data_IF_270421096073
#
_entry.id   IF_270421096073
#
_cell.length_a   1.000
_cell.length_b   1.000
_cell.length_c   1.000
_cell.angle_alpha   90.00
_cell.angle_beta   90.00
_cell.angle_gamma   90.00
#
_symmetry.space_group_name_H-M   'P 1'
#
loop_
_entity.id
_entity.type
_entity.pdbx_description
1 polymer ?
2 polymer ?
3 non-polymer ?
4 water ?
#
# COMPACT_ATOMS: atom_id res chain seq x y z
N UNK A 10 25.30 15.58 13.59
CA UNK A 10 24.14 14.91 14.29
C UNK A 10 24.23 15.24 15.80
N UNK A 11 23.17 15.88 16.31
CA UNK A 11 23.00 16.25 17.74
C UNK A 11 22.06 15.25 18.43
N UNK A 12 21.70 15.44 19.74
CA UNK A 12 20.85 14.41 20.35
C UNK A 12 19.40 14.25 19.88
N UNK A 13 18.65 15.33 19.56
CA UNK A 13 17.27 15.11 19.06
C UNK A 13 17.33 14.47 17.67
N UNK A 14 18.25 14.91 16.82
CA UNK A 14 18.48 14.29 15.51
C UNK A 14 18.77 12.81 15.65
N UNK A 15 19.59 12.47 16.64
CA UNK A 15 19.95 11.10 16.90
C UNK A 15 18.73 10.25 17.30
N UNK A 16 17.83 10.80 18.12
CA UNK A 16 16.54 10.14 18.40
C UNK A 16 15.76 9.93 17.11
N UNK A 17 15.78 10.94 16.23
CA UNK A 17 15.10 10.82 14.93
C UNK A 17 15.71 9.73 14.02
N UNK A 18 17.05 9.57 14.05
CA UNK A 18 17.73 8.49 13.32
C UNK A 18 17.43 7.13 13.84
N UNK A 19 17.36 7.00 15.17
CA UNK A 19 17.00 5.72 15.77
C UNK A 19 15.57 5.29 15.40
N UNK A 20 14.66 6.27 15.34
CA UNK A 20 13.29 5.98 14.99
C UNK A 20 13.24 5.50 13.53
N UNK A 21 13.94 6.21 12.66
CA UNK A 21 14.06 5.84 11.27
C UNK A 21 14.61 4.45 11.06
N UNK A 22 15.62 4.07 11.84
CA UNK A 22 16.22 2.77 11.67
C UNK A 22 15.33 1.68 12.22
N UNK A 23 14.69 1.95 13.35
CA UNK A 23 13.73 1.01 13.90
C UNK A 23 12.59 0.70 12.92
N UNK A 24 12.05 1.73 12.28
CA UNK A 24 10.97 1.54 11.33
C UNK A 24 11.45 0.76 10.09
N UNK A 25 12.64 1.06 9.60
CA UNK A 25 13.19 0.35 8.44
C UNK A 25 13.35 -1.13 8.69
N UNK A 26 13.85 -1.48 9.88
CA UNK A 26 14.05 -2.89 10.25
C UNK A 26 12.70 -3.63 10.36
N UNK A 27 11.66 -2.99 10.89
CA UNK A 27 10.31 -3.58 10.95
C UNK A 27 9.72 -3.73 9.57
N UNK A 28 9.98 -2.76 8.72
CA UNK A 28 9.46 -2.76 7.38
C UNK A 28 9.96 -4.01 6.64
N UNK A 29 11.26 -4.29 6.75
CA UNK A 29 11.86 -5.45 6.09
C UNK A 29 11.36 -6.75 6.64
N UNK A 30 11.14 -6.80 7.94
CA UNK A 30 10.52 -7.95 8.53
C UNK A 30 9.10 -8.21 8.00
N UNK A 31 8.32 -7.15 7.84
CA UNK A 31 6.88 -7.27 7.59
C UNK A 31 6.52 -7.46 6.14
N UNK A 32 7.32 -6.89 5.25
CA UNK A 32 7.00 -6.85 3.86
C UNK A 32 8.02 -7.69 3.09
N UNK A 33 7.57 -8.85 2.59
CA UNK A 33 8.46 -9.84 2.00
C UNK A 33 9.18 -9.30 0.77
N UNK A 34 8.46 -8.61 -0.11
CA UNK A 34 9.00 -8.06 -1.32
C UNK A 34 9.23 -6.55 -1.21
N UNK A 35 10.49 -6.14 -1.08
CA UNK A 35 10.85 -4.73 -0.91
C UNK A 35 10.92 -4.03 -2.24
N UNK A 36 10.93 -2.70 -2.20
CA UNK A 36 11.07 -1.92 -3.43
C UNK A 36 12.40 -2.21 -4.13
N UNK A 37 13.45 -2.39 -3.35
CA UNK A 37 14.76 -2.71 -3.91
C UNK A 37 14.71 -4.03 -4.68
N UNK A 38 14.16 -5.07 -4.05
CA UNK A 38 13.96 -6.35 -4.73
C UNK A 38 13.12 -6.19 -6.00
N UNK A 39 12.05 -5.40 -5.91
CA UNK A 39 11.14 -5.16 -7.04
C UNK A 39 11.83 -4.46 -8.19
N UNK A 40 12.64 -3.46 -7.86
CA UNK A 40 13.35 -2.68 -8.88
C UNK A 40 14.33 -3.55 -9.70
N UNK A 41 15.08 -4.39 -8.99
CA UNK A 41 16.02 -5.32 -9.64
C UNK A 41 15.30 -6.20 -10.67
N UNK A 42 14.14 -6.74 -10.27
CA UNK A 42 13.35 -7.58 -11.14
C UNK A 42 12.91 -6.81 -12.38
N UNK A 43 12.45 -5.58 -12.20
CA UNK A 43 11.88 -4.83 -13.31
C UNK A 43 12.91 -4.33 -14.29
N UNK A 44 14.06 -3.88 -13.80
CA UNK A 44 15.14 -3.48 -14.69
C UNK A 44 15.77 -4.69 -15.36
N UNK A 45 15.81 -5.82 -14.65
CA UNK A 45 16.51 -7.01 -15.11
C UNK A 45 17.92 -7.05 -14.57
N UNK A 46 18.26 -6.09 -13.69
CA UNK A 46 19.50 -6.15 -12.95
C UNK A 46 19.38 -7.19 -11.83
N UNK A 47 18.92 -8.38 -12.19
CA UNK A 47 18.71 -9.44 -11.22
C UNK A 47 19.27 -10.76 -11.74
N UNK A 48 19.63 -11.60 -10.79
CA UNK A 48 20.17 -12.93 -11.04
C UNK A 48 19.06 -13.97 -11.14
N UNK A 49 17.83 -13.56 -10.79
CA UNK A 49 16.68 -14.45 -10.87
C UNK A 49 16.21 -14.56 -12.31
N UNK A 50 15.38 -15.59 -12.55
CA UNK A 50 14.65 -15.68 -13.80
C UNK A 50 13.82 -14.41 -13.92
N UNK A 51 13.69 -13.91 -15.14
CA UNK A 51 12.77 -12.78 -15.38
C UNK A 51 11.33 -13.28 -15.17
N UNK A 52 10.40 -12.39 -14.80
CA UNK A 52 9.06 -12.88 -14.50
C UNK A 52 8.23 -13.28 -15.72
N UNK A 53 7.29 -14.19 -15.50
CA UNK A 53 6.34 -14.58 -16.51
C UNK A 53 5.38 -13.43 -16.82
N UNK A 54 5.25 -13.09 -18.11
CA UNK A 54 4.47 -11.94 -18.54
C UNK A 54 3.06 -12.35 -18.92
N UNK A 55 2.07 -11.66 -18.34
CA UNK A 55 0.67 -11.90 -18.62
C UNK A 55 0.17 -10.69 -19.36
N UNK A 56 -0.12 -10.88 -20.65
CA UNK A 56 -0.57 -9.81 -21.55
C UNK A 56 -1.91 -10.11 -22.18
N UNK A 57 -2.44 -11.32 -21.95
CA UNK A 57 -3.75 -11.71 -22.50
C UNK A 57 -4.33 -12.89 -21.73
N UNK A 58 -5.54 -13.27 -22.15
CA UNK A 58 -6.26 -14.37 -21.56
C UNK A 58 -5.46 -15.65 -21.65
N UNK A 59 -4.83 -15.89 -22.79
CA UNK A 59 -4.06 -17.12 -22.98
C UNK A 59 -2.80 -17.17 -22.13
N UNK A 60 -2.03 -16.08 -22.12
CA UNK A 60 -0.83 -16.06 -21.28
C UNK A 60 -1.22 -16.21 -19.81
N UNK A 61 -2.33 -15.59 -19.40
CA UNK A 61 -2.83 -15.75 -18.03
C UNK A 61 -3.01 -17.24 -17.69
N UNK A 62 -3.72 -17.95 -18.55
CA UNK A 62 -3.95 -19.39 -18.35
C UNK A 62 -2.67 -20.20 -18.38
N UNK A 63 -1.74 -19.90 -19.28
CA UNK A 63 -0.48 -20.64 -19.25
C UNK A 63 0.35 -20.30 -18.04
N UNK A 64 0.25 -19.05 -17.60
CA UNK A 64 0.91 -18.59 -16.40
C UNK A 64 0.35 -19.20 -15.14
N UNK A 65 -0.96 -19.48 -15.13
CA UNK A 65 -1.56 -20.19 -14.00
C UNK A 65 -0.97 -21.59 -13.74
N UNK A 66 0.01 -22.00 -14.56
CA UNK A 66 0.82 -23.18 -14.28
C UNK A 66 2.21 -22.85 -13.74
N UNK A 67 2.36 -21.65 -13.17
CA UNK A 67 3.63 -21.16 -12.62
C UNK A 67 3.43 -20.64 -11.20
N UNK A 79 -11.96 -23.36 -9.77
CA UNK A 79 -12.61 -22.05 -9.75
C UNK A 79 -13.31 -21.74 -11.08
N UNK A 80 -12.53 -21.39 -12.11
CA UNK A 80 -13.01 -21.20 -13.50
C UNK A 80 -14.10 -20.14 -13.67
N UNK A 81 -13.82 -18.94 -13.15
CA UNK A 81 -14.67 -17.78 -13.35
C UNK A 81 -14.22 -17.07 -14.60
N UNK A 82 -14.94 -16.04 -15.02
CA UNK A 82 -14.45 -15.22 -16.12
C UNK A 82 -13.16 -14.48 -15.70
N UNK A 83 -12.31 -14.24 -16.68
CA UNK A 83 -10.98 -13.70 -16.44
C UNK A 83 -10.95 -12.38 -15.65
N UNK A 84 -11.85 -11.46 -15.98
CA UNK A 84 -11.91 -10.17 -15.30
C UNK A 84 -12.21 -10.36 -13.79
N UNK A 85 -13.03 -11.35 -13.46
CA UNK A 85 -13.36 -11.65 -12.07
C UNK A 85 -12.19 -12.35 -11.36
N UNK A 86 -11.52 -13.29 -12.05
CA UNK A 86 -10.32 -13.91 -11.52
C UNK A 86 -9.30 -12.86 -11.14
N UNK A 87 -9.14 -11.86 -12.00
CA UNK A 87 -8.14 -10.82 -11.79
C UNK A 87 -8.49 -9.90 -10.66
N UNK A 88 -9.73 -9.45 -10.64
CA UNK A 88 -10.21 -8.60 -9.55
C UNK A 88 -10.11 -9.31 -8.21
N UNK A 89 -10.50 -10.58 -8.19
CA UNK A 89 -10.37 -11.37 -6.98
C UNK A 89 -8.94 -11.65 -6.59
N UNK A 90 -8.04 -11.78 -7.55
CA UNK A 90 -6.62 -11.88 -7.24
C UNK A 90 -6.11 -10.60 -6.55
N UNK A 91 -6.59 -9.45 -7.01
CA UNK A 91 -6.27 -8.19 -6.36
C UNK A 91 -6.77 -8.15 -4.91
N UNK A 92 -8.00 -8.61 -4.67
CA UNK A 92 -8.55 -8.71 -3.30
C UNK A 92 -7.71 -9.57 -2.37
N UNK A 93 -7.37 -10.75 -2.84
CA UNK A 93 -6.52 -11.68 -2.07
C UNK A 93 -5.15 -11.07 -1.69
N UNK A 94 -4.56 -10.31 -2.61
CA UNK A 94 -3.31 -9.63 -2.31
C UNK A 94 -3.52 -8.55 -1.20
N UNK A 95 -4.61 -7.77 -1.28
CA UNK A 95 -4.93 -6.80 -0.21
C UNK A 95 -5.13 -7.48 1.13
N UNK A 96 -5.83 -8.61 1.11
CA UNK A 96 -6.06 -9.34 2.35
C UNK A 96 -4.72 -9.66 3.01
N UNK A 97 -3.77 -10.15 2.22
CA UNK A 97 -2.45 -10.42 2.75
C UNK A 97 -1.70 -9.13 3.15
N UNK A 98 -1.87 -8.07 2.37
CA UNK A 98 -1.22 -6.79 2.68
C UNK A 98 -1.75 -6.21 4.00
N UNK A 99 -3.04 -6.33 4.23
CA UNK A 99 -3.63 -5.84 5.49
C UNK A 99 -2.97 -6.52 6.68
N UNK A 100 -2.65 -7.80 6.53
CA UNK A 100 -1.99 -8.53 7.57
C UNK A 100 -0.57 -8.06 7.80
N UNK A 101 0.17 -7.84 6.74
CA UNK A 101 1.52 -7.30 6.83
C UNK A 101 1.56 -5.89 7.45
N UNK A 102 0.61 -5.04 7.04
CA UNK A 102 0.55 -3.64 7.49
C UNK A 102 0.18 -3.56 8.97
N UNK A 103 -0.75 -4.43 9.39
CA UNK A 103 -1.14 -4.53 10.80
C UNK A 103 0.05 -4.92 11.67
N UNK A 104 0.83 -5.92 11.23
CA UNK A 104 2.02 -6.28 11.97
C UNK A 104 3.00 -5.14 12.00
N UNK A 105 3.21 -4.46 10.86
CA UNK A 105 4.11 -3.30 10.80
C UNK A 105 3.61 -2.19 11.73
N UNK A 106 2.30 -1.92 11.71
CA UNK A 106 1.71 -0.88 12.58
C UNK A 106 2.04 -1.09 14.05
N UNK A 107 1.93 -2.33 14.51
CA UNK A 107 2.26 -2.71 15.89
C UNK A 107 3.69 -2.39 16.31
N UNK A 108 4.60 -2.35 15.36
CA UNK A 108 5.97 -1.95 15.65
C UNK A 108 6.22 -0.43 15.75
N UNK A 109 5.23 0.41 15.44
CA UNK A 109 5.43 1.88 15.44
C UNK A 109 5.34 2.36 16.88
N UNK A 110 6.43 2.96 17.40
CA UNK A 110 6.40 3.30 18.85
C UNK A 110 5.20 4.11 19.27
N UNK A 111 4.51 3.62 20.28
CA UNK A 111 3.34 4.26 20.83
C UNK A 111 2.01 3.80 20.25
N UNK A 112 2.03 3.11 19.09
CA UNK A 112 0.77 2.69 18.44
C UNK A 112 -0.08 1.72 19.29
N UNK A 113 0.56 0.67 19.81
CA UNK A 113 -0.17 -0.28 20.66
C UNK A 113 -0.65 0.29 22.00
N UNK A 114 -0.07 1.41 22.45
CA UNK A 114 -0.57 2.07 23.66
C UNK A 114 -1.80 2.94 23.44
N UNK A 115 -2.22 3.13 22.20
CA UNK A 115 -3.44 3.88 21.93
C UNK A 115 -4.68 3.06 22.24
N UNK A 116 -5.77 3.74 22.55
CA UNK A 116 -7.09 3.13 22.61
C UNK A 116 -7.27 2.19 21.40
N UNK A 117 -7.66 0.95 21.69
CA UNK A 117 -7.81 -0.10 20.69
C UNK A 117 -8.79 0.23 19.59
N UNK A 118 -9.88 0.93 19.92
CA UNK A 118 -10.80 1.41 18.89
C UNK A 118 -10.13 2.36 17.92
N UNK A 119 -9.26 3.21 18.44
CA UNK A 119 -8.50 4.11 17.58
C UNK A 119 -7.46 3.37 16.72
N UNK A 120 -6.78 2.39 17.29
CA UNK A 120 -5.90 1.53 16.48
C UNK A 120 -6.65 0.92 15.29
N UNK A 121 -7.86 0.43 15.54
CA UNK A 121 -8.73 -0.11 14.51
C UNK A 121 -9.09 0.95 13.47
N UNK A 122 -9.50 2.12 13.93
CA UNK A 122 -9.88 3.19 12.99
C UNK A 122 -8.72 3.64 12.09
N UNK A 123 -7.53 3.78 12.66
CA UNK A 123 -6.35 4.13 11.91
C UNK A 123 -5.97 3.10 10.84
N UNK A 124 -6.04 1.83 11.21
CA UNK A 124 -5.81 0.77 10.27
C UNK A 124 -6.86 0.76 9.20
N UNK A 125 -8.11 0.88 9.61
CA UNK A 125 -9.21 0.87 8.64
C UNK A 125 -9.02 1.92 7.56
N UNK A 126 -8.68 3.16 7.93
CA UNK A 126 -8.47 4.25 6.98
C UNK A 126 -7.09 4.25 6.34
N UNK A 127 -6.10 3.67 7.00
CA UNK A 127 -4.73 3.69 6.51
C UNK A 127 -4.34 2.62 5.49
N UNK A 128 -4.93 1.42 5.60
CA UNK A 128 -4.45 0.27 4.80
C UNK A 128 -4.49 0.45 3.31
N UNK A 129 -5.58 0.95 2.73
CA UNK A 129 -5.59 1.14 1.28
C UNK A 129 -4.64 2.20 0.80
N UNK A 130 -4.48 3.28 1.55
CA UNK A 130 -3.47 4.29 1.22
C UNK A 130 -2.09 3.66 1.20
N UNK A 131 -1.81 2.77 2.12
CA UNK A 131 -0.53 2.11 2.16
C UNK A 131 -0.43 1.10 1.01
N UNK A 132 -1.49 0.33 0.79
CA UNK A 132 -1.50 -0.62 -0.32
C UNK A 132 -1.16 0.06 -1.65
N UNK A 133 -1.82 1.17 -1.98
CA UNK A 133 -1.54 1.86 -3.24
C UNK A 133 -0.16 2.52 -3.28
N UNK A 134 0.35 2.94 -2.12
CA UNK A 134 1.70 3.49 -2.03
C UNK A 134 2.71 2.41 -2.39
N UNK A 135 2.59 1.26 -1.76
CA UNK A 135 3.49 0.15 -1.96
C UNK A 135 3.32 -0.58 -3.30
N UNK A 136 2.12 -0.53 -3.86
CA UNK A 136 1.88 -1.08 -5.17
C UNK A 136 2.68 -0.32 -6.23
N UNK A 137 2.84 0.98 -6.04
CA UNK A 137 3.69 1.78 -6.90
C UNK A 137 5.15 1.27 -6.97
N UNK A 138 5.68 0.76 -5.87
CA UNK A 138 7.01 0.13 -5.88
C UNK A 138 7.10 -1.03 -6.87
N UNK A 139 5.99 -1.72 -7.10
CA UNK A 139 5.90 -2.86 -7.99
C UNK A 139 5.52 -2.51 -9.44
N UNK A 140 5.41 -1.22 -9.74
CA UNK A 140 4.89 -0.77 -11.00
C UNK A 140 5.92 -0.01 -11.81
N UNK A 141 5.74 -0.05 -13.13
CA UNK A 141 6.33 0.94 -14.02
C UNK A 141 5.21 1.35 -14.91
N UNK A 142 5.51 2.19 -15.89
CA UNK A 142 4.46 2.67 -16.78
C UNK A 142 3.87 1.60 -17.68
N UNK A 143 4.52 0.43 -17.82
CA UNK A 143 3.99 -0.67 -18.66
C UNK A 143 3.28 -1.81 -17.96
N UNK A 144 3.46 -1.97 -16.65
CA UNK A 144 2.83 -3.09 -15.96
C UNK A 144 3.22 -3.20 -14.50
N UNK A 145 2.76 -4.28 -13.86
CA UNK A 145 2.91 -4.45 -12.43
C UNK A 145 3.32 -5.86 -12.07
N UNK A 146 4.30 -5.96 -11.19
CA UNK A 146 4.67 -7.26 -10.65
C UNK A 146 3.58 -7.87 -9.79
N UNK A 147 3.45 -9.18 -9.89
CA UNK A 147 2.49 -9.91 -9.11
C UNK A 147 3.18 -11.11 -8.50
N UNK A 148 2.50 -11.70 -7.53
CA UNK A 148 2.92 -12.93 -6.89
C UNK A 148 4.38 -12.91 -6.45
N UNK A 149 4.73 -11.88 -5.69
CA UNK A 149 6.09 -11.68 -5.18
C UNK A 149 7.14 -11.61 -6.27
N UNK A 150 6.77 -11.02 -7.40
CA UNK A 150 7.66 -10.82 -8.51
C UNK A 150 7.87 -12.02 -9.43
N UNK A 151 7.15 -13.12 -9.19
CA UNK A 151 7.15 -14.26 -10.09
C UNK A 151 6.44 -13.92 -11.41
N UNK A 152 5.51 -12.96 -11.38
CA UNK A 152 4.80 -12.53 -12.58
C UNK A 152 4.88 -11.04 -12.87
N UNK A 153 4.58 -10.68 -14.11
CA UNK A 153 4.46 -9.29 -14.53
C UNK A 153 3.25 -9.16 -15.42
N UNK A 154 2.29 -8.35 -14.99
CA UNK A 154 1.05 -8.23 -15.69
C UNK A 154 1.03 -6.88 -16.37
N UNK A 155 0.69 -6.87 -17.66
CA UNK A 155 0.83 -5.64 -18.43
C UNK A 155 -0.34 -4.72 -18.19
N UNK A 156 -0.01 -3.44 -18.22
CA UNK A 156 -0.98 -2.41 -18.00
C UNK A 156 -2.03 -2.43 -19.11
N UNK A 157 -1.59 -2.69 -20.34
CA UNK A 157 -2.55 -2.73 -21.46
C UNK A 157 -3.54 -3.85 -21.31
N UNK A 158 -3.07 -5.00 -20.86
CA UNK A 158 -3.98 -6.10 -20.59
C UNK A 158 -5.04 -5.74 -19.55
N UNK A 159 -4.63 -5.04 -18.49
CA UNK A 159 -5.57 -4.60 -17.45
C UNK A 159 -6.60 -3.59 -17.96
N UNK A 160 -6.15 -2.68 -18.84
CA UNK A 160 -7.06 -1.70 -19.48
C UNK A 160 -8.12 -2.38 -20.32
N UNK A 161 -7.74 -3.47 -20.96
CA UNK A 161 -8.62 -4.21 -21.86
C UNK A 161 -9.77 -4.99 -21.23
N UNK A 162 -9.78 -5.15 -19.91
CA UNK A 162 -10.83 -5.95 -19.30
C UNK A 162 -12.19 -5.32 -19.57
N UNK A 163 -13.22 -6.15 -19.60
CA UNK A 163 -14.56 -5.67 -19.86
C UNK A 163 -15.03 -4.74 -18.74
N UNK A 164 -15.79 -3.71 -19.10
CA UNK A 164 -16.39 -2.83 -18.10
C UNK A 164 -17.26 -3.64 -17.10
N UNK A 165 -17.29 -3.24 -15.81
CA UNK A 165 -16.63 -2.06 -15.26
C UNK A 165 -15.18 -2.29 -14.81
N UNK A 166 -14.58 -3.43 -15.14
CA UNK A 166 -13.22 -3.76 -14.71
C UNK A 166 -12.13 -3.17 -15.57
N UNK A 167 -12.50 -2.53 -16.67
CA UNK A 167 -11.52 -2.07 -17.63
C UNK A 167 -10.58 -0.97 -17.18
N UNK A 168 -11.05 -0.09 -16.32
CA UNK A 168 -10.23 1.06 -15.94
C UNK A 168 -9.91 1.10 -14.44
N UNK A 169 -10.12 0.00 -13.70
CA UNK A 169 -9.88 0.00 -12.26
C UNK A 169 -8.41 0.21 -11.85
N UNK A 170 -7.48 -0.24 -12.67
CA UNK A 170 -6.05 -0.04 -12.40
C UNK A 170 -5.44 1.28 -12.90
N UNK A 171 -6.08 1.95 -13.86
CA UNK A 171 -5.46 3.14 -14.45
C UNK A 171 -5.16 4.27 -13.47
N UNK A 172 -6.09 4.59 -12.55
CA UNK A 172 -5.73 5.62 -11.57
C UNK A 172 -4.54 5.23 -10.71
N UNK A 173 -4.33 3.93 -10.49
CA UNK A 173 -3.20 3.48 -9.69
C UNK A 173 -1.89 3.57 -10.46
N UNK A 174 -1.90 3.16 -11.72
CA UNK A 174 -0.71 3.31 -12.58
C UNK A 174 -0.28 4.76 -12.71
N UNK A 175 -1.27 5.64 -12.90
CA UNK A 175 -1.01 7.07 -13.08
C UNK A 175 -0.42 7.72 -11.84
N UNK A 176 -0.99 7.40 -10.69
CA UNK A 176 -0.41 7.78 -9.43
C UNK A 176 1.01 7.25 -9.30
N UNK A 177 1.20 5.98 -9.62
CA UNK A 177 2.52 5.34 -9.49
C UNK A 177 3.64 5.97 -10.34
N UNK A 178 3.37 6.33 -11.59
CA UNK A 178 4.42 7.00 -12.39
C UNK A 178 4.86 8.35 -11.80
N UNK A 179 3.91 9.14 -11.31
CA UNK A 179 4.24 10.38 -10.60
C UNK A 179 4.99 10.12 -9.30
N UNK A 180 4.51 9.16 -8.52
CA UNK A 180 5.11 8.88 -7.23
C UNK A 180 6.49 8.28 -7.38
N UNK A 181 6.66 7.39 -8.35
CA UNK A 181 7.98 6.80 -8.59
C UNK A 181 9.05 7.81 -9.06
N UNK A 182 8.63 8.90 -9.69
CA UNK A 182 9.55 10.01 -10.03
C UNK A 182 10.30 10.58 -8.81
N UNK A 183 9.70 10.49 -7.63
CA UNK A 183 10.37 10.89 -6.39
C UNK A 183 11.56 10.01 -5.99
N UNK A 184 11.63 8.79 -6.52
CA UNK A 184 12.77 7.90 -6.30
C UNK A 184 13.04 7.60 -4.83
N UNK A 185 11.99 7.37 -4.06
CA UNK A 185 12.17 7.01 -2.68
C UNK A 185 12.68 5.58 -2.61
N UNK A 186 13.45 5.27 -1.58
CA UNK A 186 13.81 3.89 -1.34
C UNK A 186 13.04 3.35 -0.16
N UNK A 187 13.29 2.09 0.16
CA UNK A 187 12.62 1.45 1.27
C UNK A 187 12.77 2.15 2.62
N UNK A 188 13.94 2.74 2.89
CA UNK A 188 14.14 3.43 4.17
C UNK A 188 13.29 4.71 4.26
N UNK A 189 13.11 5.42 3.15
CA UNK A 189 12.17 6.55 3.11
C UNK A 189 10.71 6.08 3.27
N UNK A 190 10.36 5.04 2.53
CA UNK A 190 8.99 4.52 2.53
C UNK A 190 8.55 4.00 3.88
N UNK A 191 9.47 3.38 4.63
CA UNK A 191 9.11 2.85 5.93
C UNK A 191 8.54 3.94 6.83
N UNK A 192 9.13 5.11 6.75
CA UNK A 192 8.70 6.23 7.56
C UNK A 192 7.43 6.85 7.03
N UNK A 193 7.38 7.06 5.72
CA UNK A 193 6.19 7.58 5.08
C UNK A 193 4.94 6.77 5.42
N UNK A 194 5.06 5.46 5.34
CA UNK A 194 3.93 4.57 5.64
C UNK A 194 3.45 4.76 7.09
N UNK A 195 4.37 4.90 8.03
CA UNK A 195 4.01 5.14 9.40
C UNK A 195 3.30 6.48 9.57
N UNK A 196 3.74 7.51 8.86
CA UNK A 196 3.10 8.82 8.89
C UNK A 196 1.63 8.69 8.42
N UNK A 197 1.41 7.93 7.36
CA UNK A 197 0.03 7.72 6.86
C UNK A 197 -0.85 7.05 7.91
N UNK A 198 -0.31 6.03 8.59
CA UNK A 198 -1.10 5.30 9.56
C UNK A 198 -1.50 6.22 10.71
N UNK A 199 -0.59 7.07 11.18
CA UNK A 199 -0.84 7.96 12.32
C UNK A 199 -1.48 9.31 11.92
N UNK A 200 -2.53 9.26 11.09
CA UNK A 200 -3.23 10.44 10.62
C UNK A 200 -4.33 10.82 11.62
N UNK A 201 -4.17 11.96 12.28
CA UNK A 201 -5.13 12.43 13.28
C UNK A 201 -6.50 12.85 12.77
N UNK A 202 -6.67 12.95 11.47
CA UNK A 202 -7.91 13.43 10.90
C UNK A 202 -8.84 12.31 10.40
N UNK A 203 -8.59 11.04 10.75
CA UNK A 203 -9.46 9.99 10.31
C UNK A 203 -10.84 10.17 10.98
N UNK A 204 -11.92 9.96 10.23
CA UNK A 204 -13.23 10.01 10.84
C UNK A 204 -13.37 9.08 12.03
N UNK A 205 -13.99 9.57 13.10
CA UNK A 205 -14.36 8.71 14.20
C UNK A 205 -13.32 8.46 15.26
N UNK A 206 -12.17 9.11 15.18
CA UNK A 206 -11.15 8.89 16.21
C UNK A 206 -11.65 9.46 17.55
N UNK A 207 -11.38 8.73 18.62
CA UNK A 207 -11.79 9.09 19.96
C UNK A 207 -10.85 10.08 20.64
N UNK A 208 -9.54 9.87 20.50
CA UNK A 208 -8.58 10.70 21.19
C UNK A 208 -7.40 11.06 20.26
N UNK A 209 -7.55 12.19 19.58
CA UNK A 209 -6.63 12.62 18.54
C UNK A 209 -5.22 13.01 19.02
N UNK A 210 -5.10 13.55 20.23
CA UNK A 210 -3.85 14.12 20.70
C UNK A 210 -2.65 13.17 20.73
N UNK A 211 -2.80 11.99 21.35
CA UNK A 211 -1.71 11.01 21.36
C UNK A 211 -1.30 10.52 19.94
N UNK A 212 -2.25 10.48 19.00
CA UNK A 212 -1.97 10.12 17.60
C UNK A 212 -1.17 11.21 16.93
N UNK A 213 -1.60 12.45 17.10
CA UNK A 213 -0.86 13.59 16.60
C UNK A 213 0.54 13.71 17.17
N UNK A 214 0.71 13.40 18.46
CA UNK A 214 2.04 13.46 19.07
C UNK A 214 3.00 12.47 18.41
N UNK A 215 2.52 11.25 18.17
CA UNK A 215 3.33 10.26 17.47
C UNK A 215 3.60 10.74 16.04
N UNK A 216 2.57 11.21 15.34
CA UNK A 216 2.76 11.64 13.96
C UNK A 216 3.76 12.78 13.79
N UNK A 217 3.78 13.70 14.74
CA UNK A 217 4.74 14.80 14.73
C UNK A 217 6.19 14.29 14.77
N UNK A 218 6.50 13.33 15.62
CA UNK A 218 7.84 12.72 15.61
C UNK A 218 8.19 12.03 14.33
N UNK A 219 7.23 11.26 13.80
CA UNK A 219 7.39 10.53 12.55
C UNK A 219 7.65 11.49 11.42
N UNK A 220 6.88 12.57 11.36
CA UNK A 220 7.10 13.60 10.34
C UNK A 220 8.48 14.26 10.47
N UNK A 221 8.90 14.57 11.68
CA UNK A 221 10.26 15.09 11.90
C UNK A 221 11.28 14.08 11.40
N UNK A 222 11.06 12.80 11.74
CA UNK A 222 11.93 11.72 11.27
C UNK A 222 11.94 11.55 9.78
N UNK A 223 10.76 11.64 9.15
CA UNK A 223 10.72 11.59 7.70
C UNK A 223 11.52 12.75 7.10
N UNK A 224 11.30 13.96 7.58
CA UNK A 224 11.98 15.12 7.02
C UNK A 224 13.51 15.00 7.12
N UNK A 225 14.01 14.58 8.28
CA UNK A 225 15.46 14.39 8.44
C UNK A 225 15.97 13.31 7.49
N UNK A 226 15.22 12.20 7.42
CA UNK A 226 15.55 11.10 6.53
C UNK A 226 15.67 11.56 5.10
N UNK A 227 14.71 12.35 4.65
CA UNK A 227 14.74 12.85 3.28
C UNK A 227 15.91 13.79 3.03
N UNK A 228 16.26 14.60 4.03
CA UNK A 228 17.41 15.45 3.88
C UNK A 228 18.76 14.72 3.87
N UNK A 229 18.90 13.67 4.67
CA UNK A 229 20.14 12.86 4.68
C UNK A 229 20.33 11.97 3.46
N UNK A 230 19.28 11.26 3.08
CA UNK A 230 19.34 10.28 2.00
C UNK A 230 19.13 10.90 0.61
N UNK A 231 18.53 12.08 0.55
CA UNK A 231 18.31 12.80 -0.70
C UNK A 231 18.75 14.24 -0.58
N UNK A 232 20.02 14.47 -0.13
CA UNK A 232 20.49 15.87 0.06
C UNK A 232 20.42 16.68 -1.23
N UNK A 233 20.54 15.99 -2.37
CA UNK A 233 20.34 16.58 -3.68
C UNK A 233 18.96 17.18 -3.92
N UNK A 234 17.90 16.53 -3.45
CA UNK A 234 16.53 16.83 -3.88
C UNK A 234 15.91 17.69 -2.84
N UNK A 235 15.98 18.98 -3.10
CA UNK A 235 15.42 19.96 -2.19
C UNK A 235 13.88 19.83 -2.16
N UNK A 236 13.28 20.02 -1.00
CA UNK A 236 11.79 19.95 -0.85
C UNK A 236 11.12 18.64 -1.29
N UNK A 237 11.84 17.54 -1.17
CA UNK A 237 11.26 16.23 -1.41
C UNK A 237 10.14 15.98 -0.37
N UNK A 238 10.43 16.33 0.88
CA UNK A 238 9.47 16.30 1.99
C UNK A 238 8.14 16.96 1.65
N UNK A 239 8.19 18.19 1.16
CA UNK A 239 6.95 18.87 0.79
C UNK A 239 6.19 18.17 -0.33
N UNK A 240 6.92 17.67 -1.34
CA UNK A 240 6.29 17.02 -2.50
C UNK A 240 5.62 15.73 -2.05
N UNK A 241 6.31 15.03 -1.19
CA UNK A 241 5.80 13.80 -0.64
C UNK A 241 4.48 13.99 0.15
N UNK A 242 4.39 15.03 0.95
CA UNK A 242 3.18 15.31 1.73
C UNK A 242 1.96 15.58 0.89
N UNK A 243 2.15 16.09 -0.31
CA UNK A 243 1.03 16.38 -1.21
C UNK A 243 0.48 15.09 -1.79
N UNK A 244 1.34 14.08 -1.96
CA UNK A 244 0.89 12.74 -2.37
C UNK A 244 -0.11 12.11 -1.42
N UNK A 245 -0.05 12.45 -0.14
CA UNK A 245 -1.01 11.90 0.82
C UNK A 245 -2.44 12.23 0.50
N UNK A 246 -2.64 13.39 -0.09
CA UNK A 246 -3.96 13.82 -0.54
C UNK A 246 -4.38 13.09 -1.82
N UNK A 247 -3.43 12.85 -2.70
CA UNK A 247 -3.71 12.07 -3.91
C UNK A 247 -4.12 10.63 -3.58
N UNK A 248 -3.46 10.04 -2.58
CA UNK A 248 -3.80 8.69 -2.13
C UNK A 248 -5.24 8.55 -1.68
N UNK A 249 -5.76 9.52 -0.95
CA UNK A 249 -7.15 9.44 -0.48
C UNK A 249 -8.13 9.44 -1.62
N UNK A 250 -7.80 10.21 -2.66
CA UNK A 250 -8.66 10.27 -3.82
C UNK A 250 -8.68 8.95 -4.57
N UNK A 251 -7.52 8.29 -4.69
CA UNK A 251 -7.49 6.95 -5.25
C UNK A 251 -8.46 6.05 -4.52
N UNK A 252 -8.45 6.15 -3.19
CA UNK A 252 -9.28 5.28 -2.37
C UNK A 252 -10.77 5.60 -2.52
N UNK A 253 -11.15 6.87 -2.49
CA UNK A 253 -12.57 7.21 -2.57
C UNK A 253 -13.12 6.86 -3.96
N UNK A 254 -12.37 7.16 -5.01
CA UNK A 254 -12.75 6.70 -6.34
C UNK A 254 -12.90 5.20 -6.41
N UNK A 255 -11.99 4.48 -5.75
CA UNK A 255 -12.09 3.05 -5.76
C UNK A 255 -13.34 2.57 -5.04
N UNK A 256 -13.71 3.20 -3.93
CA UNK A 256 -14.93 2.81 -3.21
C UNK A 256 -16.15 2.91 -4.14
N UNK A 257 -16.18 3.95 -4.96
CA UNK A 257 -17.29 4.19 -5.88
C UNK A 257 -17.35 3.15 -6.96
N UNK A 258 -16.19 2.75 -7.48
CA UNK A 258 -16.16 1.67 -8.45
C UNK A 258 -16.67 0.40 -7.83
N UNK A 259 -16.27 0.11 -6.58
CA UNK A 259 -16.78 -1.08 -5.91
C UNK A 259 -18.28 -1.05 -5.74
N UNK A 260 -18.84 0.13 -5.49
CA UNK A 260 -20.29 0.26 -5.33
C UNK A 260 -20.98 -0.18 -6.63
N UNK A 261 -20.44 0.29 -7.75
CA UNK A 261 -20.88 -0.10 -9.09
C UNK A 261 -20.76 -1.59 -9.32
N UNK A 262 -19.60 -2.14 -8.99
CA UNK A 262 -19.32 -3.56 -9.18
C UNK A 262 -20.27 -4.44 -8.39
N UNK A 263 -20.51 -4.09 -7.14
CA UNK A 263 -21.43 -4.85 -6.29
C UNK A 263 -22.85 -4.85 -6.88
N UNK A 264 -23.24 -3.75 -7.51
CA UNK A 264 -24.57 -3.66 -8.10
C UNK A 264 -24.69 -4.49 -9.39
N UNK A 265 -23.68 -4.44 -10.25
CA UNK A 265 -23.75 -5.09 -11.56
C UNK A 265 -23.31 -6.57 -11.59
N UNK A 266 -22.47 -7.01 -10.65
CA UNK A 266 -22.01 -8.41 -10.59
C UNK A 266 -22.39 -9.06 -9.26
N UNK A 267 -23.56 -9.67 -9.18
CA UNK A 267 -23.90 -10.44 -7.97
C UNK A 267 -23.23 -11.83 -7.99
N UNK A 268 -22.52 -12.16 -9.09
CA UNK A 268 -21.55 -13.25 -9.07
C UNK A 268 -20.61 -13.05 -7.89
N UNK A 269 -20.09 -11.83 -7.80
CA UNK A 269 -19.05 -11.49 -6.85
C UNK A 269 -19.42 -11.35 -5.40
N UNK A 270 -18.46 -11.80 -4.60
CA UNK A 270 -18.50 -11.79 -3.17
C UNK A 270 -17.23 -11.08 -2.73
N UNK A 271 -17.31 -10.25 -1.70
CA UNK A 271 -16.13 -9.55 -1.21
C UNK A 271 -15.57 -10.30 -0.03
N UNK A 272 -14.24 -10.47 0.00
CA UNK A 272 -13.60 -11.12 1.14
C UNK A 272 -14.06 -10.40 2.41
N UNK A 273 -14.31 -11.18 3.47
CA UNK A 273 -14.78 -10.63 4.74
C UNK A 273 -13.95 -9.55 5.41
N UNK A 274 -12.63 -9.71 5.45
CA UNK A 274 -11.74 -8.63 5.87
C UNK A 274 -12.01 -7.34 5.10
N UNK A 275 -12.11 -7.44 3.78
CA UNK A 275 -12.32 -6.27 2.95
C UNK A 275 -13.69 -5.64 3.20
N UNK A 276 -14.73 -6.47 3.41
CA UNK A 276 -16.06 -5.97 3.77
C UNK A 276 -16.01 -5.14 5.04
N UNK A 277 -15.34 -5.69 6.03
CA UNK A 277 -15.09 -5.03 7.30
C UNK A 277 -14.48 -3.64 7.08
N UNK A 278 -13.37 -3.60 6.33
CA UNK A 278 -12.64 -2.34 6.06
C UNK A 278 -13.48 -1.34 5.31
N UNK A 279 -14.13 -1.81 4.26
CA UNK A 279 -14.92 -0.95 3.43
C UNK A 279 -16.23 -0.48 4.06
N UNK A 280 -16.76 -1.20 5.04
CA UNK A 280 -18.07 -0.89 5.61
C UNK A 280 -18.01 0.46 6.31
N UNK A 281 -18.81 1.40 5.85
CA UNK A 281 -18.84 2.76 6.38
C UNK A 281 -17.51 3.48 6.20
N UNK A 282 -16.84 3.17 5.09
CA UNK A 282 -15.65 3.85 4.68
C UNK A 282 -16.05 4.78 3.53
N UNK A 283 -16.06 6.06 3.80
CA UNK A 283 -16.48 7.07 2.83
C UNK A 283 -17.96 6.98 2.36
N UNK B 2 -18.07 -5.06 15.31
CA UNK B 2 -17.48 -4.55 14.04
C UNK B 2 -15.95 -4.61 14.08
N UNK B 3 -15.35 -4.79 12.91
CA UNK B 3 -13.89 -4.92 12.81
C UNK B 3 -13.35 -6.06 13.65
N UNK B 4 -14.10 -7.16 13.62
CA UNK B 4 -13.78 -8.34 14.39
C UNK B 4 -12.42 -8.92 13.97
N UNK B 5 -12.22 -9.06 12.66
CA UNK B 5 -10.92 -9.53 12.15
C UNK B 5 -9.80 -8.58 12.53
N UNK B 6 -10.00 -7.28 12.32
CA UNK B 6 -8.98 -6.30 12.66
C UNK B 6 -8.60 -6.31 14.13
N UNK B 7 -9.58 -6.39 15.02
CA UNK B 7 -9.30 -6.61 16.47
C UNK B 7 -8.48 -7.83 16.70
N UNK B 8 -8.90 -8.92 16.06
CA UNK B 8 -8.21 -10.16 16.23
C UNK B 8 -6.76 -10.01 15.76
N UNK B 9 -6.55 -9.49 14.55
CA UNK B 9 -5.19 -9.26 14.06
C UNK B 9 -4.37 -8.31 14.94
N UNK B 10 -5.01 -7.28 15.48
CA UNK B 10 -4.34 -6.35 16.42
C UNK B 10 -4.06 -7.01 17.75
N UNK B 11 -5.04 -7.71 18.31
CA UNK B 11 -4.90 -8.36 19.61
C UNK B 11 -4.04 -9.63 19.55
N UNK B 12 -3.98 -10.29 18.39
CA UNK B 12 -3.08 -11.45 18.15
C UNK B 12 -1.70 -11.21 18.78
X LIG C 1 -7.86 -4.45 -3.79
X LIG C 1 -6.88 -3.29 -4.01
X LIG C 1 -5.92 -3.73 -4.94
X LIG C 1 -8.76 -4.12 -2.72
X LIG C 1 -6.01 -3.34 -6.26
X LIG C 1 -4.87 -4.57 -4.56
X LIG C 1 -1.51 -6.46 -8.70
X LIG C 1 -4.04 -4.63 -6.81
X LIG C 1 -2.31 -6.07 -7.45
X LIG C 1 -5.07 -3.79 -7.19
X LIG C 1 -3.93 -5.02 -5.46
X LIG C 1 -10.38 -4.20 -4.25
X LIG C 1 -3.00 -6.31 -10.78
X LIG C 1 -4.35 -12.31 -11.41
X LIG C 1 -5.33 -13.25 -11.12
X LIG C 1 -3.13 -12.69 -11.96
X LIG C 1 -3.90 -14.98 -11.94
X LIG C 1 -5.13 -14.59 -11.39
X LIG C 1 -2.44 -7.10 -9.66
X LIG C 1 -10.06 -3.90 -3.01
X LIG C 1 -2.92 -14.03 -12.21
X LIG C 1 -3.97 -17.28 -11.25
X LIG C 1 -3.18 -5.01 -7.80
X LIG C 1 -8.37 -3.94 -1.56
X LIG C 1 -11.51 -4.04 -4.71
X LIG C 1 -4.63 -11.01 -11.16
X LIG C 1 -3.63 -16.28 -12.24
X LIG C 1 -9.02 -4.66 -5.15
X LIG C 1 -2.25 -9.11 -8.53
X LIG C 1 -2.50 -10.46 -8.34
X LIG C 1 -3.34 -11.11 -9.24
X LIG C 1 -3.83 -10.42 -10.27
X LIG C 1 -3.58 -9.07 -10.49
X LIG C 1 -2.76 -8.40 -9.57
#
# INVERSE_FOLDING_TARGET
AEISSDIDQLNPESADLRALAKHLYDSYIKSFPLTKAKARAILTGKTTDKSPFVIYDMNSLMMGEDKIKFKHITPLQEQSKEVAIRIFQGCQFRSVEAVQEITEYAKSIPGFVNLDLNDQVTLLKYGVHEIIYTMLASLMNKDGVLISEGQGFMTREFLKSLRKPFGDFMEPKFEFAVKFNALELDDSDLAIFIAVIILSGDRPGLLNVKPIEDIQDNLLQALELQLKLNHPESSQLFAKLLQKMTDLRQIVTEHVQLLQVIKKTETDMSLHPLLQEIYKDLY
ERHKILHRLLQEGSPS
8LX CAE CAF CAG CAH CAI CAJ CAK CAL CAM CAN CAO CAP CAR CAV CAW CAX CAY CAZ NAA NAB CBA CBB OBC OBD OBE OBF OBG SBH N1 C2 N3 C4 C5 C6
#
